data_IF_763834133467
#
_entry.id   IF_763834133467
#
_cell.length_a   1.000
_cell.length_b   1.000
_cell.length_c   1.000
_cell.angle_alpha   90.00
_cell.angle_beta   90.00
_cell.angle_gamma   90.00
#
_symmetry.space_group_name_H-M   'P 1'
#
loop_
_entity.id
_entity.type
_entity.pdbx_description
1 polymer ?
#
# COMPACT_ATOMS: atom_id res chain seq x y z
N UNK A 1 5.92 20.62 -17.64
CA UNK A 1 5.46 19.66 -18.81
C UNK A 1 4.27 20.53 -19.56
N UNK A 2 4.23 20.87 -21.05
CA UNK A 2 3.22 22.08 -21.38
C UNK A 2 1.98 21.24 -21.69
N UNK A 3 2.66 19.93 -21.64
CA UNK A 3 0.27 18.86 -21.78
C UNK A 3 0.06 18.38 -20.75
N UNK A 4 0.44 19.11 -19.36
CA UNK A 4 -0.23 18.51 -18.21
C UNK A 4 -0.91 19.91 -17.84
N UNK A 5 -2.01 19.72 -17.33
CA UNK A 5 -3.01 20.72 -16.68
C UNK A 5 -2.92 20.23 -15.62
N UNK A 6 -2.23 21.48 -14.78
CA UNK A 6 -1.83 21.57 -13.69
C UNK A 6 -3.17 21.67 -12.76
N UNK A 7 -4.15 22.01 -13.33
CA UNK A 7 -5.27 21.99 -12.35
C UNK A 7 -6.44 21.13 -12.47
N UNK A 8 -6.12 20.45 -13.27
CA UNK A 8 -6.70 18.62 -13.12
C UNK A 8 -5.65 17.70 -12.97
N UNK A 9 -5.39 17.34 -11.93
CA UNK A 9 -3.99 16.76 -11.30
C UNK A 9 -5.32 15.46 -10.29
N UNK A 10 -5.43 14.10 -10.74
CA UNK A 10 -5.83 13.32 -9.93
C UNK A 10 -5.01 12.02 -9.40
N UNK A 11 -4.81 11.33 -8.85
CA UNK A 11 -3.45 10.55 -8.55
C UNK A 11 -4.50 9.25 -8.07
N UNK A 12 -3.96 8.47 -8.72
CA UNK A 12 -4.33 6.61 -8.27
C UNK A 12 -2.81 6.19 -7.48
N UNK A 13 -3.19 6.25 -6.00
CA UNK A 13 -2.73 4.63 -5.25
C UNK A 13 -2.68 3.09 -5.50
N UNK A 14 -1.81 2.37 -5.75
CA UNK A 14 -2.03 0.58 -5.66
C UNK A 14 -1.52 0.40 -4.78
N UNK A 15 -1.94 -0.95 -3.42
CA UNK A 15 -1.32 -0.90 -2.45
C UNK A 15 -0.83 -0.11 -1.44
N UNK A 16 0.43 -0.35 -0.51
CA UNK A 16 1.13 0.65 0.07
C UNK A 16 1.50 2.18 -0.49
N UNK A 17 1.18 2.30 -1.80
CA UNK A 17 0.52 4.12 -2.84
C UNK A 17 -0.20 4.53 -2.58
N UNK A 18 -1.36 3.40 -1.98
CA UNK A 18 -2.92 4.04 -1.62
C UNK A 18 -2.55 4.81 0.06
N UNK A 19 -2.06 4.50 0.92
CA UNK A 19 -1.31 5.30 1.89
C UNK A 19 -0.41 6.50 1.37
N UNK A 20 0.52 6.50 1.06
CA UNK A 20 1.02 7.83 0.54
C UNK A 20 0.50 8.57 -0.76
N UNK A 21 -0.56 7.96 -1.58
CA UNK A 21 -1.00 9.62 -2.17
C UNK A 21 -2.08 10.03 -1.21
N UNK A 22 -2.61 9.55 -0.55
CA UNK A 22 -3.54 9.79 1.08
C UNK A 22 -2.52 10.69 1.97
N UNK A 23 -1.54 10.72 2.48
CA UNK A 23 -0.56 11.42 2.71
C UNK A 23 -0.40 12.72 1.96
N UNK A 24 0.22 12.43 0.74
CA UNK A 24 0.78 13.75 -0.20
C UNK A 24 -0.83 14.12 -0.20
N UNK A 25 -2.12 14.44 -0.33
CA UNK A 25 -2.92 14.79 -0.50
C UNK A 25 -3.45 15.52 0.42
N UNK A 26 -3.44 15.36 1.92
CA UNK A 26 -3.08 15.73 2.79
C UNK A 26 -2.68 17.12 2.53
N UNK A 27 -1.49 17.55 2.17
CA UNK A 27 -0.38 18.74 1.74
C UNK A 27 -0.37 19.19 0.34
N UNK A 28 -1.02 18.76 -0.46
CA UNK A 28 -0.35 18.89 -1.65
C UNK A 28 -2.40 19.14 -2.32
N UNK A 29 -3.01 20.30 -2.25
CA UNK A 29 -3.75 21.30 -2.85
C UNK A 29 -4.27 20.96 -4.43
N UNK A 30 -3.35 20.52 -5.06
CA UNK A 30 -3.10 20.37 -6.39
C UNK A 30 -3.59 18.86 -7.15
N UNK A 31 -3.57 18.18 -5.73
CA UNK A 31 -4.55 16.96 -6.27
C UNK A 31 -5.66 17.16 -6.21
N UNK A 32 -6.78 17.36 -7.00
CA UNK A 32 -7.89 17.32 -6.96
C UNK A 32 -8.68 16.06 -6.98
N UNK A 33 -8.43 14.64 -7.11
CA UNK A 33 -9.19 13.79 -6.85
C UNK A 33 -8.27 12.73 -6.93
N UNK A 34 -8.63 12.09 -5.38
CA UNK A 34 -8.05 10.67 -4.89
C UNK A 34 -8.28 9.33 -5.04
N UNK A 35 -7.94 8.41 -5.69
CA UNK A 35 -8.13 6.76 -5.75
C UNK A 35 -7.75 5.92 -5.25
N UNK A 36 -7.53 5.23 -4.44
CA UNK A 36 -7.14 4.33 -3.71
C UNK A 36 -7.19 2.83 -4.36
N UNK A 37 -6.37 1.79 -4.54
CA UNK A 37 -7.19 0.73 -4.75
C UNK A 37 -6.10 -0.57 -4.23
N UNK A 38 -6.53 -1.63 -3.62
CA UNK A 38 -5.89 -2.08 -2.65
C UNK A 38 -4.88 -2.16 -1.99
N UNK A 39 -5.52 -0.98 -1.04
CA UNK A 39 -4.88 -0.07 -0.09
C UNK A 39 -4.18 -0.92 1.08
N UNK A 40 -2.88 -0.22 1.06
CA UNK A 40 -2.26 -0.88 2.50
C UNK A 40 -2.12 0.74 3.57
N UNK A 41 -2.38 0.20 4.70
CA UNK A 41 -2.08 1.58 5.61
C UNK A 41 -0.51 1.28 5.55
N UNK A 42 -0.13 1.72 5.06
CA UNK A 42 1.86 1.04 5.51
C UNK A 42 2.52 1.44 7.04
N UNK A 43 1.67 2.36 7.74
CA UNK A 43 1.89 2.68 9.57
C UNK A 43 1.40 1.54 9.75
N UNK A 44 0.02 0.99 10.19
CA UNK A 44 -0.98 0.52 10.77
C UNK A 44 -0.47 -1.13 10.53
N UNK A 45 0.25 -1.68 9.05
CA UNK A 45 0.46 -3.01 8.99
C UNK A 45 1.66 -2.92 9.48
N UNK A 46 2.76 -2.11 9.93
CA UNK A 46 3.76 -2.34 10.47
C UNK A 46 3.52 -2.13 12.34
N UNK A 47 2.79 -1.62 12.51
CA UNK A 47 2.69 -1.26 13.72
C UNK A 47 2.35 -2.27 14.66
N UNK A 48 0.49 -2.11 13.68
CA UNK A 48 -0.08 -3.77 14.81
C UNK A 48 -0.51 -4.80 13.71
N UNK A 49 0.21 -5.05 12.44
CA UNK A 49 -0.09 -6.64 11.67
C UNK A 49 -1.21 -6.28 11.05
N UNK A 50 -1.78 -6.86 10.36
CA UNK A 50 -3.25 -7.06 9.66
C UNK A 50 -4.12 -7.45 10.69
N UNK A 51 -5.23 -6.87 11.09
CA UNK A 51 -6.25 -6.84 11.87
C UNK A 51 -5.93 -7.05 13.34
N UNK A 52 -5.04 -6.13 13.24
CA UNK A 52 -4.25 -6.11 14.72
C UNK A 52 -3.80 -7.16 15.29
N UNK A 53 -3.29 -7.71 14.77
CA UNK A 53 -2.63 -9.34 14.93
C UNK A 53 -1.04 -9.09 15.80
N UNK A 54 -0.73 -7.85 15.68
CA UNK A 54 0.77 -7.55 16.35
C UNK A 54 0.17 -7.24 17.44
N UNK A 55 1.40 -7.60 19.05
CA UNK A 55 1.18 -7.02 20.03
C UNK A 55 2.20 -5.95 20.56
N UNK A 56 1.95 -4.85 21.66
CA UNK A 56 2.86 -4.28 21.58
C UNK A 56 4.11 -4.52 22.15
N UNK A 57 4.40 -5.69 22.63
CA UNK A 57 5.62 -6.16 23.06
C UNK A 57 6.40 -6.79 21.99
N UNK A 58 5.53 -7.28 20.86
CA UNK A 58 6.31 -7.71 19.46
C UNK A 58 6.61 -6.40 18.94
N UNK A 59 6.08 -5.45 18.73
CA UNK A 59 6.46 -4.14 18.15
C UNK A 59 7.17 -3.58 18.60
N UNK A 60 7.36 -3.64 19.93
CA UNK A 60 8.90 -3.28 20.87
C UNK A 60 10.02 -3.96 20.81
N UNK A 61 9.87 -5.27 20.70
CA UNK A 61 11.41 -6.06 20.52
C UNK A 61 11.55 -5.96 18.96
N UNK A 62 10.35 -5.64 17.82
CA UNK A 62 11.13 -5.29 16.34
C UNK A 62 11.84 -3.75 16.86
N UNK A 63 11.32 -3.27 17.24
CA UNK A 63 11.91 -1.82 17.16
C UNK A 63 13.46 -1.62 17.81
N UNK A 64 13.46 -2.38 19.15
CA UNK A 64 14.56 -3.02 19.95
C UNK A 64 15.85 -3.40 18.60
N UNK A 65 15.37 -4.18 18.07
CA UNK A 65 16.17 -5.21 16.94
C UNK A 65 16.71 -4.70 16.07
N UNK A 66 15.95 -3.39 15.43
CA UNK A 66 15.98 -2.11 14.40
C UNK A 66 17.20 -1.67 15.07
N UNK A 67 17.43 -0.86 16.65
CA UNK A 67 17.60 -0.18 16.83
C UNK A 67 19.64 -0.97 16.94
N UNK A 68 19.48 -2.27 17.23
CA UNK A 68 20.76 -3.21 17.61
C UNK A 68 21.34 -3.65 16.44
N UNK A 69 20.33 -3.49 15.13
CA UNK A 69 20.70 -3.76 13.48
C UNK A 69 21.39 -2.40 13.08
N UNK A 70 20.68 -1.10 13.02
CA UNK A 70 21.73 0.14 12.76
C UNK A 70 22.96 0.34 13.60
N UNK A 71 23.61 -0.05 15.13
CA UNK A 71 24.44 -0.21 15.12
C UNK A 71 25.45 -1.62 14.74
N UNK A 72 24.97 -2.54 14.06
CA UNK A 72 25.89 -3.67 13.44
C UNK A 72 26.10 -2.63 11.81
N UNK A 73 25.09 -2.51 11.38
CA UNK A 73 25.18 -1.42 9.55
C UNK A 73 26.17 -0.63 9.96
N UNK A 74 26.52 0.34 10.88
CA UNK A 74 27.01 1.27 11.03
C UNK A 74 28.85 1.15 11.21
N UNK A 75 28.92 -0.04 12.01
CA UNK A 75 30.70 -0.49 12.39
C UNK A 75 30.65 -1.66 11.31
N UNK A 76 30.29 -1.47 10.10
CA UNK A 76 30.51 -2.61 8.66
C UNK A 76 29.96 -4.15 8.96
N UNK A 77 29.15 -4.17 9.72
CA UNK A 77 28.00 -5.41 9.76
C UNK A 77 27.28 -5.84 8.29
N UNK A 78 26.95 -6.77 7.52
CA UNK A 78 25.75 -7.09 6.89
C UNK A 78 24.71 -6.55 7.18
N UNK A 79 23.91 -5.94 5.98
CA UNK A 79 22.57 -5.70 5.89
C UNK A 79 21.41 -6.45 6.23
N UNK A 80 20.81 -6.50 6.93
CA UNK A 80 19.51 -6.98 7.06
C UNK A 80 18.31 -6.56 6.58
N UNK A 81 17.16 -7.83 5.83
CA UNK A 81 16.43 -7.63 4.75
C UNK A 81 15.31 -8.13 5.86
N UNK A 82 13.77 -7.48 5.21
CA UNK A 82 12.32 -8.41 5.61
C UNK A 82 12.14 -9.50 5.11
N UNK A 83 11.43 -10.43 5.45
CA UNK A 83 10.93 -11.45 4.52
C UNK A 83 10.36 -11.42 3.44
N UNK A 84 9.54 -10.12 3.24
CA UNK A 84 9.19 -10.00 1.95
C UNK A 84 8.11 -11.35 1.29
N UNK A 85 7.84 -11.27 -0.17
CA UNK A 85 7.71 -11.65 -0.55
C UNK A 85 8.50 -13.21 -0.56
N UNK A 86 8.31 -14.60 -0.58
CA UNK A 86 8.38 -15.75 -0.28
C UNK A 86 9.30 -15.75 -1.81
N UNK A 87 10.27 -16.70 -1.82
CA UNK A 87 10.60 -17.25 -2.93
C UNK A 87 10.04 -18.53 -3.50
N UNK A 88 9.75 -19.41 -2.38
CA UNK A 88 9.45 -20.93 -2.61
C UNK A 88 8.22 -20.66 -2.16
N UNK A 89 7.09 -21.88 -2.71
CA UNK A 89 5.89 -21.77 -1.70
C UNK A 89 6.26 -23.38 -0.76
N UNK A 90 5.96 -23.30 0.08
CA UNK A 90 5.85 -24.74 0.67
C UNK A 90 4.24 -25.22 1.24
N UNK A 91 4.05 -26.60 1.68
CA UNK A 91 2.44 -26.58 2.26
C UNK A 91 2.34 -25.63 3.65
N UNK A 92 3.29 -25.22 4.02
CA UNK A 92 2.50 -24.48 4.89
C UNK A 92 2.33 -22.55 4.98
N UNK A 93 2.47 -22.48 3.72
CA UNK A 93 2.37 -20.88 2.60
C UNK A 93 1.38 -20.79 3.16
N UNK A 94 0.98 -19.51 3.61
CA UNK A 94 -0.62 -18.55 4.19
C UNK A 94 -0.81 -18.32 2.59
N UNK A 95 -2.43 -18.31 2.56
CA UNK A 95 -3.17 -17.44 1.59
C UNK A 95 -1.96 -16.29 1.03
N UNK A 96 -1.95 -15.53 1.57
CA UNK A 96 -1.52 -14.15 1.71
C UNK A 96 0.31 -14.43 0.71
N UNK A 97 0.93 -15.21 1.27
CA UNK A 97 2.15 -15.65 0.48
C UNK A 97 1.65 -15.93 -0.33
N UNK A 98 1.00 -17.01 -0.66
CA UNK A 98 0.73 -17.57 -2.25
C UNK A 98 0.30 -16.76 -2.84
N UNK A 99 -0.90 -15.31 -2.74
CA UNK A 99 -1.31 -14.38 -2.99
C UNK A 99 -0.26 -13.74 -3.75
N UNK A 100 1.03 -12.98 -3.29
CA UNK A 100 2.24 -12.40 -3.29
C UNK A 100 2.70 -13.34 -4.68
N UNK A 101 2.64 -14.36 -4.20
CA UNK A 101 4.11 -15.19 -4.44
C UNK A 101 3.22 -15.43 -6.36
N UNK A 102 2.08 -15.25 -6.51
CA UNK A 102 1.48 -15.85 -7.40
C UNK A 102 1.74 -14.80 -8.44
N UNK A 103 1.96 -13.42 -7.82
CA UNK A 103 1.94 -12.05 -8.58
C UNK A 103 3.54 -11.82 -8.90
N UNK A 104 4.47 -11.60 -7.88
CA UNK A 104 5.71 -11.16 -7.86
C UNK A 104 6.75 -12.50 -7.73
N UNK A 105 6.51 -13.60 -8.22
CA UNK A 105 7.43 -14.65 -8.90
C UNK A 105 6.77 -15.60 -9.66
N UNK A 106 6.36 -14.81 -10.62
CA UNK A 106 5.10 -15.42 -11.65
C UNK A 106 5.53 -14.71 -13.14
N UNK A 107 5.21 -14.86 -14.17
CA UNK A 107 5.53 -13.67 -14.99
C UNK A 107 3.85 -12.54 -15.29
N UNK A 108 3.12 -12.60 -13.98
CA UNK A 108 2.51 -11.58 -14.00
C UNK A 108 2.72 -10.50 -13.45
N UNK A 109 4.15 -10.05 -12.43
CA UNK A 109 4.39 -8.99 -12.25
C UNK A 109 6.07 -9.06 -11.77
N UNK A 110 6.20 -10.15 -12.07
CA UNK A 110 8.20 -10.58 -11.75
C UNK A 110 8.88 -9.43 -12.43
N UNK A 111 9.62 -8.63 -11.41
CA UNK A 111 10.34 -7.75 -12.28
C UNK A 111 11.32 -7.68 -11.58
N UNK A 112 12.47 -7.63 -12.09
CA UNK A 112 14.14 -6.81 -10.83
C UNK A 112 14.85 -5.70 -11.48
N UNK A 113 14.76 -4.59 -11.04
CA UNK A 113 15.32 -3.70 -12.03
C UNK A 113 16.94 -4.22 -12.29
N UNK A 114 17.48 -3.38 -13.53
CA UNK A 114 18.59 -3.26 -13.71
C UNK A 114 19.57 -3.02 -12.64
N UNK A 115 20.56 -3.73 -11.87
CA UNK A 115 21.66 -3.52 -11.00
C UNK A 115 20.67 -4.07 -9.62
N UNK A 116 19.94 -4.79 -9.73
CA UNK A 116 19.57 -5.81 -8.43
C UNK A 116 19.54 -6.89 -8.61
N UNK A 117 18.88 -7.42 -7.91
CA UNK A 117 19.01 -8.84 -7.15
C UNK A 117 17.53 -9.29 -7.07
N UNK A 118 17.28 -10.26 -8.24
CA UNK A 118 15.99 -10.86 -7.97
C UNK A 118 16.02 -11.58 -6.42
N UNK A 119 16.71 -11.94 -5.17
CA UNK A 119 16.63 -12.22 -4.11
C UNK A 119 16.56 -11.16 -2.99
N UNK A 120 16.63 -9.73 -3.58
CA UNK A 120 16.16 -8.56 -2.66
C UNK A 120 14.74 -7.69 -2.89
N UNK A 121 14.24 -8.54 -4.28
CA UNK A 121 13.08 -7.87 -5.06
C UNK A 121 12.05 -7.64 -3.82
N UNK A 122 11.46 -7.40 -3.50
CA UNK A 122 10.37 -6.82 -2.57
C UNK A 122 10.84 -7.55 -0.70
N UNK A 123 11.87 -7.42 -0.66
CA UNK A 123 12.58 -7.53 0.18
C UNK A 123 13.35 -5.87 0.84
N UNK A 124 12.56 -4.95 1.61
CA UNK A 124 13.23 -3.82 1.64
C UNK A 124 14.29 -4.28 2.62
N UNK A 125 15.29 -3.27 3.17
CA UNK A 125 15.61 -3.25 4.40
C UNK A 125 15.06 -3.32 6.16
N UNK A 126 15.71 -4.35 6.87
CA UNK A 126 14.96 -3.93 8.01
C UNK A 126 14.59 -2.94 9.04
N UNK A 127 16.08 -2.25 8.83
CA UNK A 127 15.88 -1.01 9.15
C UNK A 127 15.18 0.27 8.54
N UNK A 128 14.88 0.06 7.39
CA UNK A 128 14.07 1.07 6.73
C UNK A 128 12.83 0.79 6.98
N UNK A 129 12.43 -0.40 6.84
CA UNK A 129 11.00 -0.94 7.25
C UNK A 129 10.35 -0.45 8.30
N UNK A 130 11.07 -0.59 9.45
CA UNK A 130 10.34 0.00 11.06
C UNK A 130 10.48 1.76 10.47
N UNK A 131 10.84 2.34 9.54
CA UNK A 131 10.17 3.65 9.61
C UNK A 131 8.74 4.01 9.54
N UNK A 132 8.09 2.88 8.90
CA UNK A 132 6.62 3.16 9.06
C UNK A 132 6.02 2.92 10.00
N UNK A 133 6.50 2.26 10.84
CA UNK A 133 5.86 2.28 12.57
C UNK A 133 5.31 3.89 12.72
N UNK A 134 6.46 4.93 12.62
CA UNK A 134 5.87 6.16 12.45
C UNK A 134 5.47 6.79 11.14
N UNK A 135 4.63 6.14 10.37
CA UNK A 135 3.60 6.82 9.19
C UNK A 135 2.05 6.62 9.89
N UNK A 136 1.64 7.56 9.85
CA UNK A 136 0.19 7.96 10.13
C UNK A 136 -0.82 8.11 9.00
N UNK A 137 -0.82 7.83 7.41
CA UNK A 137 -1.68 8.09 6.86
C UNK A 137 -2.67 8.75 7.15
N UNK A 138 -3.38 8.26 7.73
CA UNK A 138 -5.03 8.66 8.42
C UNK A 138 -4.90 9.50 8.79
N UNK A 139 -4.37 10.18 9.82
CA UNK A 139 -4.44 10.86 10.78
C UNK A 139 -4.73 12.69 10.07
N UNK A 140 -5.70 12.96 10.22
CA UNK A 140 -6.07 14.24 9.45
C UNK A 140 -6.90 14.61 8.43
N UNK A 141 -7.40 13.10 7.70
CA UNK A 141 -7.73 12.26 6.31
C UNK A 141 -9.02 13.12 5.89
N UNK A 142 -9.55 13.93 6.87
CA UNK A 142 -10.80 14.30 6.68
C UNK A 142 -10.28 16.07 6.21
N UNK A 143 -8.92 16.37 6.46
CA UNK A 143 -8.97 17.58 5.65
C UNK A 143 -8.55 17.58 3.83
N UNK A 144 -8.46 16.36 3.74
CA UNK A 144 -8.88 16.26 2.23
C UNK A 144 -9.90 16.57 1.63
N UNK A 145 -10.92 17.04 2.08
CA UNK A 145 -12.62 17.41 2.42
C UNK A 145 -11.87 19.09 1.97
N UNK A 146 -12.82 19.29 0.75
CA UNK A 146 -13.74 18.49 -0.23
C UNK A 146 -13.45 18.33 -1.59
N UNK A 147 -11.87 17.80 -1.69
CA UNK A 147 -11.51 16.60 -2.65
C UNK A 147 -12.04 15.60 -2.57
N UNK A 148 -12.97 15.30 -4.17
CA UNK A 148 -13.61 14.06 -3.96
C UNK A 148 -12.36 12.30 -3.38
N UNK A 149 -12.81 11.23 -2.54
CA UNK A 149 -11.56 10.36 -2.70
C UNK A 149 -12.66 9.13 -2.99
N UNK A 150 -11.80 8.22 -3.72
CA UNK A 150 -12.40 7.03 -4.22
C UNK A 150 -11.54 5.91 -3.33
N UNK A 151 -11.99 4.85 -2.63
CA UNK A 151 -11.34 3.60 -2.18
C UNK A 151 -12.28 2.56 -2.71
N UNK A 152 -11.28 1.53 -3.51
CA UNK A 152 -11.32 0.38 -4.18
C UNK A 152 -10.64 -0.71 -3.33
N UNK A 153 -11.30 -1.69 -2.97
CA UNK A 153 -10.89 -2.95 -2.21
C UNK A 153 -11.82 -4.36 -3.17
N UNK A 154 -11.00 -4.99 -3.30
CA UNK A 154 -11.52 -6.83 -3.23
C UNK A 154 -12.26 -6.86 -2.48
N UNK A 155 -13.05 -7.55 -2.21
CA UNK A 155 -14.29 -8.71 -1.51
C UNK A 155 -13.20 -9.39 -0.49
N UNK A 156 -12.25 -10.29 -0.86
CA UNK A 156 -11.44 -11.09 -0.72
C UNK A 156 -9.99 -10.45 -0.34
N UNK A 157 -9.93 -9.20 -0.43
CA UNK A 157 -8.72 -8.41 0.15
C UNK A 157 -8.05 -8.96 1.44
N UNK A 158 -7.31 -9.30 1.82
CA UNK A 158 -6.62 -9.37 3.23
C UNK A 158 -6.44 -7.82 3.64
N UNK A 159 -5.80 -6.97 2.69
CA UNK A 159 -6.14 -5.39 3.15
C UNK A 159 -7.69 -4.27 2.85
N UNK A 160 -8.39 -5.14 2.94
CA UNK A 160 -9.88 -4.81 2.80
C UNK A 160 -10.16 -3.30 4.10
N UNK A 161 -9.41 -4.42 5.14
CA UNK A 161 -9.32 -3.22 6.50
C UNK A 161 -8.90 -1.24 6.14
N UNK A 162 -7.99 -1.52 5.75
CA UNK A 162 -7.55 -0.25 5.15
C UNK A 162 -8.53 0.52 4.58
N UNK A 163 -8.81 0.28 3.23
CA UNK A 163 -9.97 0.94 2.76
C UNK A 163 -10.91 1.17 3.44
N UNK A 164 -11.37 0.46 4.27
CA UNK A 164 -12.97 0.82 5.30
C UNK A 164 -12.28 1.37 6.16
N UNK A 165 -11.23 1.59 7.02
CA UNK A 165 -10.78 2.22 8.15
C UNK A 165 -10.68 3.73 7.49
N UNK A 166 -10.09 3.80 5.95
CA UNK A 166 -10.01 5.32 5.37
C UNK A 166 -11.36 5.86 4.87
N UNK A 167 -11.80 5.34 4.45
CA UNK A 167 -13.03 5.63 4.21
C UNK A 167 -13.84 6.23 5.39
N UNK A 168 -14.11 4.96 6.99
CA UNK A 168 -14.96 5.71 7.73
C UNK A 168 -13.82 6.90 8.10
N UNK A 169 -12.85 7.27 8.13
CA UNK A 169 -12.11 8.51 9.02
C UNK A 169 -12.26 9.85 8.08
N UNK A 170 -12.55 9.37 6.17
CA UNK A 170 -12.53 10.38 5.62
C UNK A 170 -13.43 11.54 5.52
N UNK A 171 -13.54 12.91 5.57
CA UNK A 171 -14.95 13.38 5.20
C UNK A 171 -15.12 13.16 3.93
N UNK A 172 -16.70 13.74 3.67
CA UNK A 172 -17.12 13.89 2.17
C UNK A 172 -17.11 15.03 1.30
N UNK A 173 -16.75 14.45 0.38
CA UNK A 173 -16.95 13.41 -0.55
C UNK A 173 -16.20 12.72 -0.69
N UNK A 174 -17.22 10.91 -0.75
CA UNK A 174 -16.08 10.07 -0.49
C UNK A 174 -16.69 9.08 -0.83
N UNK A 175 -16.40 7.88 -1.99
CA UNK A 175 -17.16 6.67 -1.89
C UNK A 175 -16.24 4.87 -1.55
N UNK A 176 -16.87 4.37 -1.16
CA UNK A 176 -16.12 2.54 -1.23
C UNK A 176 -17.11 2.10 -2.22
N UNK A 177 -15.81 1.40 -3.13
CA UNK A 177 -16.31 0.22 -4.26
C UNK A 177 -15.79 -1.03 -3.79
N UNK A 178 -16.35 -2.07 -3.30
CA UNK A 178 -15.81 -3.44 -3.03
C UNK A 178 -16.10 -4.11 -4.41
N UNK A 179 -15.15 -4.46 -4.86
CA UNK A 179 -15.35 -5.47 -6.21
C UNK A 179 -14.98 -7.02 -5.67
N UNK A 180 -16.20 -7.57 -6.23
CA UNK A 180 -17.00 -9.31 -5.89
C UNK A 180 -16.09 -10.04 -6.35
N UNK A 181 -15.34 -10.97 -5.15
CA UNK A 181 -14.76 -12.25 -5.67
C UNK A 181 -13.50 -11.87 -5.56
N UNK A 182 -13.09 -10.39 -5.85
CA UNK A 182 -11.37 -10.14 -6.07
C UNK A 182 -10.69 -9.97 -4.78
N UNK A 183 -9.18 -10.80 -4.59
CA UNK A 183 -8.25 -10.67 -3.71
C UNK A 183 -7.32 -8.93 -3.79
N UNK A 184 -6.25 -9.31 -3.02
CA UNK A 184 -5.58 -7.90 -3.20
C UNK A 184 -4.84 -7.78 -4.36
N UNK A 185 -4.52 -8.50 -4.98
CA UNK A 185 -3.18 -8.63 -6.26
C UNK A 185 -4.07 -8.49 -7.62
N UNK A 186 -5.37 -9.13 -7.27
CA UNK A 186 -6.04 -9.07 -8.48
C UNK A 186 -6.71 -7.85 -9.14
N UNK A 187 -6.55 -6.77 -8.34
CA UNK A 187 -6.98 -5.61 -8.57
C UNK A 187 -5.64 -4.53 -9.46
N UNK A 188 -4.50 -5.84 -9.21
CA UNK A 188 -3.13 -5.05 -10.02
C UNK A 188 -3.64 -5.10 -11.44
N UNK A 189 -3.74 -6.32 -12.09
CA UNK A 189 -2.86 -6.67 -13.61
C UNK A 189 -4.55 -7.54 -14.44
N UNK A 190 -5.24 -8.00 -13.22
CA UNK A 190 -6.97 -8.66 -13.84
C UNK A 190 -7.70 -7.49 -14.52
N UNK A 191 -7.66 -7.16 -15.68
CA UNK A 191 -8.00 -6.09 -16.11
C UNK A 191 -9.90 -6.59 -16.45
N UNK A 192 -9.94 -7.95 -16.05
CA UNK A 192 -11.76 -8.43 -15.89
C UNK A 192 -12.22 -7.70 -15.02
N UNK A 193 -11.64 -7.94 -13.86
CA UNK A 193 -11.68 -7.17 -11.89
C UNK A 193 -11.32 -5.78 -11.81
N UNK A 194 -10.03 -4.98 -12.58
CA UNK A 194 -9.76 -3.74 -12.31
C UNK A 194 -11.34 -2.91 -12.92
N UNK A 195 -11.96 -1.99 -12.16
CA UNK A 195 -12.87 -1.44 -12.58
C UNK A 195 -12.77 -0.04 -12.96
N UNK A 196 -12.31 -0.23 -14.28
CA UNK A 196 -11.54 0.87 -15.26
C UNK A 196 -13.11 1.95 -14.99
N UNK A 197 -14.42 1.54 -15.72
CA UNK A 197 -15.65 2.21 -15.74
C UNK A 197 -15.00 3.53 -14.76
N UNK A 198 -15.57 2.69 -13.25
CA UNK A 198 -15.51 3.29 -11.98
C UNK A 198 -14.71 4.10 -12.04
N UNK A 199 -13.15 4.02 -12.26
CA UNK A 199 -12.04 5.25 -12.61
C UNK A 199 -12.47 5.63 -13.34
N UNK A 200 -13.34 5.49 -14.23
CA UNK A 200 -13.09 6.77 -15.89
C UNK A 200 -14.31 7.75 -15.28
N UNK A 201 -14.93 7.41 -14.79
CA UNK A 201 -16.36 7.96 -14.14
C UNK A 201 -15.99 9.27 -13.28
N UNK A 202 -15.00 8.55 -11.87
CA UNK A 202 -14.83 9.47 -10.85
C UNK A 202 -14.01 10.53 -11.56
N UNK A 203 -12.83 10.05 -12.22
CA UNK A 203 -11.97 11.06 -12.34
C UNK A 203 -12.65 12.31 -14.07
N UNK A 204 -13.29 11.57 -14.56
CA UNK A 204 -14.15 12.59 -15.84
C UNK A 204 -15.17 13.80 -14.90
N UNK A 205 -15.81 13.14 -14.08
CA UNK A 205 -16.60 14.17 -13.10
C UNK A 205 -15.79 15.01 -12.34
N UNK A 206 -14.60 14.58 -11.60
CA UNK A 206 -13.99 15.00 -10.78
C UNK A 206 -12.94 16.17 -11.41
N UNK A 207 -12.49 16.09 -12.36
CA UNK A 207 -11.29 16.78 -13.29
C UNK A 207 -11.86 17.70 -14.50
N UNK A 208 -12.82 18.56 -13.83
CA UNK A 208 -13.19 19.45 -14.98
C UNK A 208 -12.54 20.63 -14.66
#
# INVERSE_FOLDING_TARGET
NPLVDRERIGVIGICGSGSFAISAAKIDPRLKAIATISMYDMGAANRNGLRHGMTLEQRKQILKEAAEQRYAEFTGGETRYTSGTVHELTETSTPIEREFYAFYRTPRGEFTPEGSSPQLTTHPTFTSNVKFMNFYPFSDIETISPRPMLFIAGEKAHSIEFSEDAYRLAAEPKELYIVPGAGHVDLYDRVSLIPFGKLTDFFTKNLK
#
